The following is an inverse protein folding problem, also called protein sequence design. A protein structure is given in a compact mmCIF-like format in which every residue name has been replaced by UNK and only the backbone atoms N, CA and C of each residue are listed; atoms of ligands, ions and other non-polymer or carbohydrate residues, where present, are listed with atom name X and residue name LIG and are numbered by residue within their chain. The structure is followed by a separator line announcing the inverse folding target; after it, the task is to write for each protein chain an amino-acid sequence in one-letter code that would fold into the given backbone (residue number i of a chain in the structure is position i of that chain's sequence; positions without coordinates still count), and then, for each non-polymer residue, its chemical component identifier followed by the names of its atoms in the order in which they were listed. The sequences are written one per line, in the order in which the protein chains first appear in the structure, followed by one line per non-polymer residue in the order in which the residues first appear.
data_IF_111457054536
#
_entry.id   IF_111457054536
#
_cell.length_a   1.000
_cell.length_b   1.000
_cell.length_c   1.000
_cell.angle_alpha   90.00
_cell.angle_beta   90.00
_cell.angle_gamma   90.00
#
_symmetry.space_group_name_H-M   'P 1'
#
loop_
_entity.id
_entity.type
_entity.pdbx_description
1 polymer ?
#
# COMPACT_ATOMS: atom_id res chain seq x y z
N UNK A 1 0.56 10.86 0.89
CA UNK A 1 -0.64 10.15 0.90
C UNK A 1 -1.48 11.36 2.03
N UNK A 2 -0.98 11.34 3.37
CA UNK A 2 -0.92 12.40 4.27
C UNK A 2 -1.23 13.78 4.02
N UNK A 3 -0.49 14.78 3.21
CA UNK A 3 -0.99 15.71 2.54
C UNK A 3 -2.35 15.85 2.15
N UNK A 4 -2.69 14.79 1.28
CA UNK A 4 -3.85 14.98 0.34
C UNK A 4 -4.79 14.65 1.88
N UNK A 5 -5.09 13.77 2.70
CA UNK A 5 -5.72 13.35 3.47
C UNK A 5 -6.19 14.05 4.50
N UNK A 6 -5.26 14.52 4.87
CA UNK A 6 -5.58 16.01 5.34
C UNK A 6 -5.88 16.79 5.09
N UNK A 7 -5.86 17.88 3.67
CA UNK A 7 -6.67 18.49 2.85
C UNK A 7 -7.87 18.49 3.04
N UNK A 8 -8.30 17.14 3.60
CA UNK A 8 -9.96 16.64 3.38
C UNK A 8 -10.51 17.19 4.98
N UNK A 9 -9.82 17.14 5.66
CA UNK A 9 -10.31 17.57 7.28
C UNK A 9 -10.80 19.09 7.09
N UNK A 10 -12.20 19.02 8.37
CA UNK A 10 -13.37 20.37 7.93
C UNK A 10 -14.28 20.24 6.73
N UNK A 11 -14.15 19.39 5.77
CA UNK A 11 -15.00 19.60 4.80
C UNK A 11 -16.02 18.32 4.58
N UNK A 12 -17.17 18.89 3.75
CA UNK A 12 -17.86 17.65 3.75
C UNK A 12 -17.51 16.06 3.31
N UNK A 13 -18.15 15.37 3.68
CA UNK A 13 -17.58 13.87 3.90
C UNK A 13 -17.40 13.37 2.41
N UNK A 14 -18.27 13.96 1.73
CA UNK A 14 -18.95 13.24 -0.37
C UNK A 14 -17.87 13.82 -0.41
N UNK A 15 -16.54 14.99 -0.34
CA UNK A 15 -15.77 15.45 -1.08
C UNK A 15 -14.78 14.25 -1.02
N UNK A 16 -14.56 13.45 -0.03
CA UNK A 16 -13.79 12.40 0.45
C UNK A 16 -14.56 11.09 -1.09
N UNK A 17 -15.47 11.09 -1.07
CA UNK A 17 -16.13 10.60 -2.13
C UNK A 17 -15.77 10.65 -3.51
N UNK A 18 -15.50 12.01 -4.00
CA UNK A 18 -15.36 12.73 -5.60
C UNK A 18 -13.61 12.69 -5.19
N UNK A 19 -13.05 12.04 -4.48
CA UNK A 19 -11.30 12.28 -4.76
C UNK A 19 -11.18 10.77 -4.60
N UNK A 20 -11.55 10.17 -3.48
CA UNK A 20 -11.70 8.42 -3.95
C UNK A 20 -11.92 7.41 -3.84
N UNK A 21 -13.29 8.11 -4.65
CA UNK A 21 -14.49 7.23 -5.10
C UNK A 21 -15.36 6.51 -3.99
N UNK A 22 -16.79 5.82 -4.27
CA UNK A 22 -17.46 5.30 -2.89
C UNK A 22 -16.90 4.67 -2.05
N UNK A 23 -16.66 4.37 -0.90
CA UNK A 23 -15.70 3.10 0.08
C UNK A 23 -16.63 2.07 -0.29
N UNK A 24 -15.68 1.22 0.43
CA UNK A 24 -15.90 -0.42 0.43
C UNK A 24 -16.65 -0.92 1.80
N UNK A 25 -16.84 0.00 2.78
CA UNK A 25 -17.60 -0.37 3.88
C UNK A 25 -18.10 1.57 4.35
N UNK A 26 -18.86 1.12 5.50
CA UNK A 26 -19.28 2.33 6.42
C UNK A 26 -20.03 1.84 7.69
N UNK A 27 -19.40 2.29 8.54
CA UNK A 27 -19.47 2.10 9.42
C UNK A 27 -19.80 3.01 10.65
N UNK A 28 -20.54 2.93 12.21
CA UNK A 28 -20.94 3.44 13.00
C UNK A 28 -20.21 3.09 14.60
N UNK A 29 -19.20 3.72 15.23
CA UNK A 29 -18.57 3.72 16.15
C UNK A 29 -18.20 5.26 16.95
N UNK A 30 -18.87 4.93 17.92
CA UNK A 30 -19.57 6.41 19.10
C UNK A 30 -19.81 7.29 18.54
N UNK A 31 -21.03 6.90 17.58
CA UNK A 31 -21.93 8.22 17.43
C UNK A 31 -21.19 8.91 15.95
N UNK A 32 -20.22 8.48 15.30
CA UNK A 32 -19.33 8.78 14.36
C UNK A 32 -19.22 7.45 13.39
N UNK A 33 -19.73 8.30 11.90
CA UNK A 33 -19.45 7.49 10.94
C UNK A 33 -18.06 7.43 10.04
N UNK A 34 -17.88 5.77 10.14
CA UNK A 34 -16.31 5.81 9.36
C UNK A 34 -16.42 5.13 7.96
N UNK A 35 -16.04 5.94 7.32
CA UNK A 35 -16.19 5.58 5.63
C UNK A 35 -14.56 4.96 5.26
N UNK A 36 -14.85 3.60 5.36
CA UNK A 36 -13.50 2.96 4.36
C UNK A 36 -13.06 2.61 3.44
N UNK A 37 -11.96 2.81 2.85
CA UNK A 37 -11.50 2.05 1.90
C UNK A 37 -10.26 1.18 1.92
N UNK A 38 -10.14 0.56 1.12
CA UNK A 38 -9.79 -0.87 1.07
C UNK A 38 -9.00 -1.40 -0.10
N UNK A 39 -7.37 -1.82 -0.30
CA UNK A 39 -7.39 -2.45 -1.18
C UNK A 39 -5.97 -3.63 -0.95
N UNK A 40 -5.81 -4.68 -1.15
CA UNK A 40 -4.66 -5.76 -0.85
C UNK A 40 -4.17 -6.21 -1.91
N UNK A 41 -3.32 -6.60 -2.54
CA UNK A 41 -2.68 -7.59 -3.65
C UNK A 41 -1.46 -8.36 -3.14
N UNK A 42 -1.56 -9.41 -2.90
CA UNK A 42 -0.31 -10.42 -2.66
C UNK A 42 -0.20 -11.17 -3.62
N UNK A 43 1.41 -11.77 -3.88
CA UNK A 43 1.64 -12.09 -4.82
C UNK A 43 2.94 -13.14 -4.61
N UNK A 44 3.73 -13.71 -5.38
CA UNK A 44 5.29 -14.06 -5.33
C UNK A 44 5.63 -13.95 -6.61
N UNK A 45 6.84 -13.85 -6.93
CA UNK A 45 7.72 -13.88 -8.47
C UNK A 45 8.65 -14.94 -7.88
N UNK A 46 9.18 -15.54 -8.87
CA UNK A 46 10.65 -16.45 -8.62
C UNK A 46 11.53 -15.60 -9.74
N UNK A 47 12.69 -15.71 -9.34
CA UNK A 47 13.91 -15.27 -9.83
C UNK A 47 15.12 -16.73 -9.65
N UNK A 48 15.78 -16.63 -11.32
CA UNK A 48 17.08 -17.56 -11.04
C UNK A 48 17.61 -17.23 -9.99
N UNK A 49 18.33 -17.95 -9.71
CA UNK A 49 19.81 -17.55 -8.70
C UNK A 49 20.72 -18.39 -9.40
N UNK A 50 22.34 -17.66 -9.86
CA UNK A 50 23.29 -18.49 -10.05
C UNK A 50 24.25 -18.40 -8.73
N UNK A 51 25.19 -20.02 -8.51
CA UNK A 51 25.79 -19.44 -7.59
C UNK A 51 27.19 -20.20 -8.51
N UNK A 52 28.33 -19.46 -8.34
CA UNK A 52 29.46 -20.15 -8.56
C UNK A 52 30.24 -20.50 -7.55
N UNK A 53 30.87 -21.96 -7.37
CA UNK A 53 32.01 -22.49 -6.44
C UNK A 53 32.76 -22.80 -6.77
N UNK A 54 34.37 -23.13 -6.53
CA UNK A 54 35.61 -23.56 -7.17
C UNK A 54 35.24 -24.71 -6.17
N UNK A 55 35.49 -25.58 -7.06
CA UNK A 55 36.10 -27.30 -6.24
C UNK A 55 37.69 -27.54 -6.71
N UNK A 56 38.43 -28.31 -6.10
CA UNK A 56 39.54 -28.87 -6.21
C UNK A 56 39.87 -29.82 -6.17
N UNK A 57 40.09 -30.94 -7.26
CA UNK A 57 40.03 -32.63 -8.16
C UNK A 57 42.01 -32.75 -8.42
N UNK A 58 42.07 -33.23 -7.81
CA UNK A 58 43.25 -33.83 -7.37
C UNK A 58 44.46 -32.38 -7.64
N UNK A 59 44.26 -31.02 -7.27
CA UNK A 59 44.78 -30.08 -7.06
C UNK A 59 44.44 -29.06 -8.11
N UNK A 60 43.95 -29.34 -8.94
CA UNK A 60 43.74 -28.64 -9.96
C UNK A 60 42.19 -28.14 -9.72
N UNK A 61 41.78 -26.35 -9.74
CA UNK A 61 40.66 -25.94 -10.20
C UNK A 61 39.39 -26.17 -10.88
N UNK A 62 38.37 -26.39 -10.31
CA UNK A 62 37.24 -27.04 -11.25
C UNK A 62 36.17 -25.40 -10.45
N UNK A 63 35.52 -24.99 -11.95
CA UNK A 63 34.97 -23.99 -11.78
C UNK A 63 33.48 -24.67 -11.78
N UNK A 64 32.16 -24.62 -10.75
CA UNK A 64 31.28 -25.20 -10.79
C UNK A 64 30.06 -24.13 -11.05
N UNK A 65 29.27 -23.96 -11.74
CA UNK A 65 28.09 -23.12 -11.70
C UNK A 65 26.85 -23.77 -11.26
N UNK A 66 25.92 -23.60 -10.37
CA UNK A 66 24.84 -24.05 -9.57
C UNK A 66 23.74 -22.94 -9.83
N UNK A 67 22.23 -23.75 -10.67
CA UNK A 67 21.45 -22.62 -10.75
C UNK A 67 20.74 -23.09 -9.88
N UNK A 68 20.00 -22.38 -8.91
CA UNK A 68 19.23 -22.16 -8.34
C UNK A 68 18.20 -21.16 -8.27
N UNK A 69 16.75 -21.36 -7.89
CA UNK A 69 15.68 -20.04 -7.59
C UNK A 69 15.73 -19.49 -6.08
N UNK A 70 14.85 -17.96 -6.32
CA UNK A 70 14.54 -17.73 -5.02
C UNK A 70 13.65 -17.03 -5.01
N UNK A 71 12.20 -17.47 -4.49
CA UNK A 71 10.73 -16.73 -4.37
C UNK A 71 11.31 -15.45 -3.65
N UNK A 72 10.50 -14.83 -3.92
CA UNK A 72 10.06 -13.32 -3.13
C UNK A 72 8.42 -13.01 -2.96
N UNK A 73 8.41 -12.90 -1.69
CA UNK A 73 6.83 -12.54 -1.77
C UNK A 73 6.35 -10.92 -1.72
N UNK A 74 5.38 -10.64 -2.00
CA UNK A 74 4.93 -9.59 -1.82
C UNK A 74 3.20 -9.19 -1.27
N UNK A 75 2.73 -8.11 -0.43
CA UNK A 75 1.54 -7.77 0.14
C UNK A 75 1.82 -6.39 0.34
N UNK A 76 0.71 -5.70 -0.91
CA UNK A 76 0.88 -4.50 -1.29
C UNK A 76 -0.60 -4.35 -0.75
N UNK A 77 -0.48 -3.48 0.39
CA UNK A 77 -2.02 -3.33 1.56
C UNK A 77 -1.85 -1.68 1.50
N UNK A 78 -3.54 -1.56 1.40
CA UNK A 78 -3.49 -0.15 1.48
C UNK A 78 -5.20 -0.06 2.18
N UNK A 79 -5.53 0.83 3.36
CA UNK A 79 -6.65 0.67 4.39
C UNK A 79 -6.87 2.63 4.61
N UNK A 80 -7.50 2.77 4.17
CA UNK A 80 -7.97 4.55 4.55
C UNK A 80 -9.42 4.23 5.46
N UNK A 81 -9.31 5.24 6.45
CA UNK A 81 -10.42 5.07 7.03
C UNK A 81 -11.02 7.10 7.38
N UNK A 82 -12.07 7.17 6.85
CA UNK A 82 -12.64 8.81 7.24
C UNK A 82 -13.63 8.70 8.09
N UNK A 83 -13.09 9.82 9.36
CA UNK A 83 -13.81 9.67 10.35
C UNK A 83 -14.77 10.75 10.53
N UNK A 84 -16.33 11.07 10.45
CA UNK A 84 -16.99 12.38 9.93
C UNK A 84 -17.73 11.98 11.53
N UNK A 85 -17.86 13.43 11.86
CA UNK A 85 -18.70 13.86 12.73
C UNK A 85 -20.10 14.35 12.84
N UNK A 86 -21.35 14.71 13.77
CA UNK A 86 -22.57 14.36 13.57
C UNK A 86 -22.95 15.77 12.46
N UNK A 87 -21.54 16.49 12.52
CA UNK A 87 -22.50 17.86 11.50
C UNK A 87 -22.31 17.23 9.96
N UNK A 88 -21.82 15.82 9.60
CA UNK A 88 -21.45 15.84 8.53
C UNK A 88 -19.77 15.87 7.56
N UNK A 89 -19.57 16.54 8.90
CA UNK A 89 -17.50 17.36 8.23
C UNK A 89 -16.43 15.93 8.69
N UNK A 90 -15.44 15.85 7.61
CA UNK A 90 -14.73 15.30 8.27
C UNK A 90 -14.10 15.63 9.49
N UNK A 91 -13.37 14.88 10.75
CA UNK A 91 -12.97 15.62 11.52
C UNK A 91 -11.24 14.77 11.52
N UNK A 92 -11.43 13.47 11.16
CA UNK A 92 -10.33 12.84 11.44
C UNK A 92 -10.24 11.91 9.98
N UNK A 93 -8.52 11.65 9.43
CA UNK A 93 -8.41 10.73 8.16
C UNK A 93 -7.59 10.21 8.83
N UNK A 94 -7.36 8.88 8.77
CA UNK A 94 -6.08 8.25 8.43
C UNK A 94 -6.12 7.17 7.46
N UNK A 95 -5.03 6.27 7.38
CA UNK A 95 -4.82 5.33 6.54
C UNK A 95 -3.50 4.52 7.07
N UNK A 96 -2.94 3.28 6.53
CA UNK A 96 -2.75 1.82 7.15
C UNK A 96 -2.25 1.36 5.87
N UNK A 97 -1.12 0.81 5.74
CA UNK A 97 -0.19 0.32 4.74
C UNK A 97 0.88 0.04 4.40
N UNK A 98 1.56 0.25 3.50
CA UNK A 98 2.48 0.11 2.18
C UNK A 98 2.68 0.96 1.05
N UNK A 99 3.96 1.38 0.62
CA UNK A 99 3.75 2.24 -0.38
C UNK A 99 3.11 1.24 -1.62
N UNK A 100 3.40 0.30 -1.82
CA UNK A 100 2.74 -0.32 -3.03
C UNK A 100 1.99 -0.61 -3.43
N UNK A 101 0.88 -0.31 -2.03
CA UNK A 101 -0.39 -0.75 -1.78
C UNK A 101 -1.32 0.98 -1.93
N UNK A 102 -0.84 1.77 -1.12
CA UNK A 102 -1.59 3.34 -1.17
C UNK A 102 -0.84 4.01 -1.97
N UNK A 103 -0.23 4.23 -3.23
CA UNK A 103 0.38 4.88 -4.18
C UNK A 103 -0.89 5.03 -4.92
N UNK A 104 -1.82 4.06 -5.70
CA UNK A 104 -3.25 4.34 -6.01
C UNK A 104 -4.12 5.43 -5.54
N UNK A 105 -4.23 5.37 -4.11
CA UNK A 105 -4.85 6.29 -3.54
C UNK A 105 -4.07 8.04 -3.30
N UNK A 106 -2.49 7.86 -2.82
CA UNK A 106 -1.85 8.77 -2.65
C UNK A 106 -1.83 9.39 -4.70
N UNK A 107 -2.09 9.05 -5.88
CA UNK A 107 -1.94 9.67 -6.72
C UNK A 107 -3.01 10.66 -7.19
N UNK A 108 -4.64 10.35 -6.40
CA UNK A 108 -5.98 11.17 -6.59
C UNK A 108 -5.70 12.29 -6.58
N UNK A 109 -5.22 12.81 -5.22
CA UNK A 109 -4.68 14.21 -4.48
C UNK A 109 -3.94 15.08 -5.59
N UNK A 110 -4.18 16.33 -5.79
CA UNK A 110 -3.33 17.02 -6.14
C UNK A 110 -2.09 17.17 -5.93
N UNK A 111 -1.23 17.06 -7.01
CA UNK A 111 0.36 17.53 -6.55
C UNK A 111 0.74 18.89 -6.04
N UNK A 112 1.14 18.96 -4.98
CA UNK A 112 1.50 20.71 -4.97
C UNK A 112 2.65 20.78 -5.88
N UNK A 113 2.99 21.51 -6.47
CA UNK A 113 3.61 21.77 -7.14
C UNK A 113 5.09 22.41 -6.49
N UNK A 114 6.32 21.84 -7.02
CA UNK A 114 7.22 21.87 -6.36
C UNK A 114 7.89 23.24 -6.36
#
# INVERSE_FOLDING_TARGET
MDAGLSSLRGRPYQEAFNVLGFPDAENTIDGKRVFSWGSRETGSYTLPTFNSSTAYVNGQPIYVQSQGTKTETYDYHCKIDVIVGSSGLIEFTKYDGNIGGCERYARLFPRKPK
#
